data_IF_852817815855
#
_entry.id   IF_852817815855
#
_cell.length_a   1.000
_cell.length_b   1.000
_cell.length_c   1.000
_cell.angle_alpha   90.00
_cell.angle_beta   90.00
_cell.angle_gamma   90.00
#
_symmetry.space_group_name_H-M   'P 1'
#
loop_
_entity.id
_entity.type
_entity.pdbx_description
1 polymer ?
#
# COMPACT_ATOMS: atom_id res chain seq x y z
N UNK A 1 23.09 -30.07 -4.36
CA UNK A 1 22.95 -28.28 -5.78
C UNK A 1 21.58 -28.07 -5.66
N UNK A 2 21.12 -28.61 -5.54
CA UNK A 2 19.26 -28.38 -5.64
C UNK A 2 18.62 -27.21 -5.25
N UNK A 3 19.10 -27.07 -3.94
CA UNK A 3 18.42 -26.31 -2.52
C UNK A 3 18.92 -24.48 -3.11
N UNK A 4 20.25 -24.36 -3.87
CA UNK A 4 20.56 -22.82 -4.21
C UNK A 4 20.09 -22.25 -4.84
N UNK A 5 19.76 -23.19 -6.16
CA UNK A 5 19.26 -22.38 -6.85
C UNK A 5 17.59 -21.93 -6.90
N UNK A 6 17.20 -22.90 -6.03
CA UNK A 6 15.62 -22.68 -5.64
C UNK A 6 15.35 -21.57 -4.74
N UNK A 7 16.25 -21.45 -4.01
CA UNK A 7 16.37 -20.42 -2.62
C UNK A 7 16.63 -18.95 -3.30
N UNK A 8 17.77 -18.78 -4.56
CA UNK A 8 18.09 -18.00 -5.49
C UNK A 8 16.53 -17.23 -6.11
N UNK A 9 16.20 -18.21 -6.77
CA UNK A 9 14.86 -17.97 -7.67
C UNK A 9 13.44 -17.59 -7.22
N UNK A 10 13.18 -18.09 -5.59
CA UNK A 10 12.38 -17.41 -4.95
C UNK A 10 11.79 -16.29 -4.45
N UNK A 11 13.56 -15.64 -4.03
CA UNK A 11 13.69 -14.88 -3.53
C UNK A 11 13.63 -13.16 -4.89
N UNK A 12 14.28 -13.79 -6.39
CA UNK A 12 14.52 -12.87 -7.35
C UNK A 12 12.70 -12.54 -7.73
N UNK A 13 11.81 -14.18 -7.43
CA UNK A 13 10.39 -13.74 -7.51
C UNK A 13 9.57 -12.79 -6.62
N UNK A 14 10.27 -13.28 -5.74
CA UNK A 14 9.77 -11.93 -4.15
C UNK A 14 10.25 -10.57 -4.59
N UNK A 15 11.06 -10.10 -5.24
CA UNK A 15 11.80 -8.76 -5.32
C UNK A 15 11.08 -8.38 -6.61
N UNK A 16 10.88 -9.39 -7.49
CA UNK A 16 10.46 -8.71 -8.82
C UNK A 16 8.98 -8.44 -8.76
N UNK A 17 8.12 -9.54 -8.02
CA UNK A 17 7.07 -9.09 -7.83
C UNK A 17 6.68 -7.46 -6.41
N UNK A 18 7.46 -7.54 -5.76
CA UNK A 18 7.24 -6.02 -5.05
C UNK A 18 7.55 -5.14 -6.00
N UNK A 19 8.51 -5.01 -6.97
CA UNK A 19 8.60 -4.18 -7.83
C UNK A 19 7.59 -3.46 -8.59
N UNK A 20 6.87 -4.94 -9.52
CA UNK A 20 6.18 -4.69 -10.07
C UNK A 20 4.80 -4.16 -9.24
N UNK A 21 4.26 -4.32 -7.71
CA UNK A 21 3.51 -3.83 -7.18
C UNK A 21 3.64 -2.59 -6.98
N UNK A 22 4.99 -1.53 -6.64
CA UNK A 22 5.42 -0.46 -6.44
C UNK A 22 5.02 -0.25 -7.63
N UNK A 23 5.57 -0.46 -8.84
CA UNK A 23 5.27 0.63 -10.59
C UNK A 23 4.11 0.31 -10.62
N UNK A 24 2.85 -0.44 -10.41
CA UNK A 24 1.00 -0.50 -10.57
C UNK A 24 1.28 0.79 -9.02
N UNK A 25 1.32 0.71 -8.24
CA UNK A 25 1.02 1.26 -7.46
C UNK A 25 1.35 3.63 -7.81
N UNK A 26 2.82 3.56 -8.03
CA UNK A 26 3.00 4.35 -9.00
C UNK A 26 1.98 5.09 -9.99
N UNK A 27 1.56 4.21 -11.13
CA UNK A 27 0.91 4.10 -12.50
C UNK A 27 -0.66 5.01 -11.76
N UNK A 28 -1.12 3.80 -10.74
CA UNK A 28 -2.21 4.53 -10.16
C UNK A 28 -2.20 6.35 -9.22
N UNK A 29 -1.53 6.27 -8.92
CA UNK A 29 -1.08 7.60 -8.04
C UNK A 29 -0.81 8.58 -9.04
N UNK A 30 -0.39 8.27 -10.35
CA UNK A 30 0.26 9.53 -11.22
C UNK A 30 -0.90 9.40 -11.67
N UNK A 31 -2.01 8.78 -11.96
CA UNK A 31 -3.30 8.98 -12.90
C UNK A 31 -3.88 9.95 -11.69
N UNK A 32 -3.93 9.49 -10.40
CA UNK A 32 -5.13 10.61 -9.38
C UNK A 32 -4.44 11.81 -9.22
N UNK A 33 -3.20 12.21 -9.21
CA UNK A 33 -2.46 13.37 -9.54
C UNK A 33 -2.81 13.86 -10.56
N UNK A 34 -3.36 13.36 -12.09
CA UNK A 34 -3.68 14.15 -13.14
C UNK A 34 -4.62 14.18 -13.22
N UNK A 35 -5.68 13.44 -12.78
CA UNK A 35 -7.30 13.49 -12.56
C UNK A 35 -7.90 14.51 -11.86
N UNK A 36 -7.15 14.31 -10.62
CA UNK A 36 -7.77 15.25 -9.82
C UNK A 36 -8.11 16.62 -10.08
N UNK A 37 -6.85 16.72 -10.17
CA UNK A 37 -6.82 18.24 -10.25
C UNK A 37 -7.54 18.94 -11.59
N UNK A 38 -7.23 17.89 -12.71
CA UNK A 38 -8.17 18.45 -14.13
C UNK A 38 -9.50 18.05 -13.60
N UNK A 39 -10.36 17.02 -13.12
CA UNK A 39 -11.58 17.72 -12.29
C UNK A 39 -12.44 18.50 -11.48
N UNK A 40 -10.76 18.45 -10.43
CA UNK A 40 -11.01 20.25 -9.59
C UNK A 40 -11.47 21.22 -10.36
N UNK A 41 -10.46 21.69 -11.58
CA UNK A 41 -10.81 22.64 -12.83
C UNK A 41 -12.24 22.77 -13.40
N UNK A 42 -12.47 21.46 -13.86
CA UNK A 42 -13.65 21.26 -14.44
C UNK A 42 -14.77 22.14 -13.75
N UNK A 43 -14.92 21.72 -12.10
CA UNK A 43 -15.51 21.73 -11.47
C UNK A 43 -15.58 22.91 -11.29
N UNK A 44 -14.85 23.63 -10.98
CA UNK A 44 -14.68 25.02 -10.64
C UNK A 44 -15.31 26.14 -12.23
N UNK A 45 -15.02 25.21 -13.56
CA UNK A 45 -15.73 25.85 -14.83
C UNK A 45 -17.18 25.73 -14.87
N UNK A 46 -17.44 24.35 -14.79
CA UNK A 46 -18.50 23.96 -15.16
C UNK A 46 -19.73 24.54 -14.00
N UNK A 47 -19.61 23.97 -12.09
CA UNK A 47 -20.29 24.40 -11.21
C UNK A 47 -19.65 24.87 -10.09
N UNK A 48 -19.00 26.08 -9.97
CA UNK A 48 -18.54 26.43 -9.02
C UNK A 48 -19.37 26.41 -7.34
N UNK A 49 -20.65 26.32 -7.54
CA UNK A 49 -20.98 26.07 -5.73
C UNK A 49 -21.52 24.82 -5.48
N UNK A 50 -21.14 23.85 -6.68
CA UNK A 50 -21.12 22.35 -6.26
C UNK A 50 -19.91 21.50 -6.46
N UNK A 51 -19.15 21.62 -5.48
CA UNK A 51 -17.83 20.69 -5.86
C UNK A 51 -18.03 19.23 -5.55
N UNK A 52 -18.52 19.03 -6.80
CA UNK A 52 -18.44 17.68 -6.60
C UNK A 52 -17.51 16.67 -7.20
N UNK A 53 -16.43 17.06 -7.32
CA UNK A 53 -15.05 16.81 -7.30
C UNK A 53 -14.50 16.19 -6.10
N UNK A 54 -15.39 16.33 -4.97
CA UNK A 54 -14.62 15.55 -3.66
C UNK A 54 -15.41 14.14 -4.01
N UNK A 55 -15.96 13.69 -4.60
CA UNK A 55 -16.97 12.61 -4.80
C UNK A 55 -15.70 11.66 -5.54
N UNK A 56 -15.52 11.81 -6.87
CA UNK A 56 -14.18 11.04 -7.02
C UNK A 56 -12.80 11.07 -6.63
N UNK A 57 -12.35 11.85 -5.70
CA UNK A 57 -11.07 12.05 -4.95
C UNK A 57 -11.28 11.49 -3.79
N UNK A 58 -12.49 11.18 -3.05
CA UNK A 58 -12.55 10.58 -1.57
C UNK A 58 -12.32 9.15 -1.95
N UNK A 59 -13.39 8.57 -3.00
CA UNK A 59 -13.60 7.59 -3.88
C UNK A 59 -12.18 6.84 -4.13
N UNK A 60 -11.74 7.43 -4.91
CA UNK A 60 -10.16 7.15 -5.22
C UNK A 60 -9.42 6.62 -4.76
N UNK A 61 -9.26 7.90 -3.68
CA UNK A 61 -8.21 8.69 -2.51
C UNK A 61 -8.11 7.21 -1.77
N UNK A 62 -9.34 6.66 -1.21
CA UNK A 62 -9.12 5.56 0.05
C UNK A 62 -8.15 4.62 -0.85
N UNK A 63 -8.78 3.68 -2.36
CA UNK A 63 -8.21 3.06 -3.10
C UNK A 63 -6.74 2.86 -3.14
N UNK A 64 -6.00 4.33 -3.27
CA UNK A 64 -4.85 4.57 -3.75
C UNK A 64 -3.73 4.32 -2.10
N UNK A 65 -4.61 4.68 -1.11
CA UNK A 65 -4.05 5.00 0.34
C UNK A 65 -3.86 3.88 0.76
N UNK A 66 -4.95 2.31 0.53
CA UNK A 66 -4.91 1.40 0.86
C UNK A 66 -3.62 0.64 0.30
N UNK A 67 -4.01 0.54 -1.32
CA UNK A 67 -2.82 0.05 -2.15
C UNK A 67 -1.10 0.79 -1.59
N UNK A 68 -1.41 1.60 -1.14
CA UNK A 68 -0.03 2.02 -0.36
C UNK A 68 0.66 1.36 0.86
N UNK A 69 -0.66 0.95 1.74
CA UNK A 69 -0.01 0.88 2.88
C UNK A 69 0.08 -0.78 2.80
N UNK A 70 -0.43 -1.51 1.65
CA UNK A 70 -0.36 -2.76 0.75
C UNK A 70 1.23 -2.91 0.51
N UNK A 71 1.57 -1.90 -0.25
CA UNK A 71 2.54 -2.07 -1.03
C UNK A 71 4.06 -1.45 -0.26
N UNK A 72 3.79 -0.87 0.61
CA UNK A 72 4.96 -0.20 1.92
C UNK A 72 4.88 -0.69 2.91
N UNK A 73 4.43 -1.90 2.84
CA UNK A 73 3.66 -2.29 3.94
C UNK A 73 4.00 -2.03 5.23
N UNK A 74 3.46 -0.62 5.22
CA UNK A 74 3.09 0.05 6.66
C UNK A 74 2.45 -0.05 7.57
N UNK A 75 3.19 -0.90 8.80
CA UNK A 75 2.27 -1.93 9.67
C UNK A 75 3.03 -3.02 9.92
N UNK A 76 3.75 -3.82 9.16
CA UNK A 76 4.13 -5.11 9.14
C UNK A 76 5.38 -4.80 9.91
N UNK A 77 6.07 -3.74 10.33
CA UNK A 77 7.12 -3.96 11.28
C UNK A 77 6.74 -3.60 12.81
N UNK A 78 5.45 -3.26 12.77
CA UNK A 78 4.71 -2.96 14.07
C UNK A 78 4.13 -4.31 14.81
N UNK A 79 3.50 -5.23 13.71
CA UNK A 79 2.67 -6.14 13.69
C UNK A 79 3.94 -7.02 14.34
N UNK A 80 4.66 -7.22 13.82
CA UNK A 80 5.92 -8.77 14.27
C UNK A 80 6.32 -8.44 15.09
N UNK A 81 6.49 -7.00 15.52
CA UNK A 81 7.24 -6.77 16.90
C UNK A 81 5.98 -6.81 17.92
N UNK A 82 4.83 -6.26 17.47
CA UNK A 82 3.86 -7.32 18.45
C UNK A 82 3.50 -8.46 19.05
N UNK A 83 3.65 -9.17 17.49
CA UNK A 83 4.01 -10.49 17.71
C UNK A 83 4.80 -11.20 18.93
N UNK A 84 5.81 -10.84 18.49
CA UNK A 84 7.13 -11.09 19.29
C UNK A 84 7.15 -10.68 20.57
N UNK A 85 6.37 -9.31 21.19
CA UNK A 85 6.23 -9.06 22.75
C UNK A 85 5.01 -10.08 22.86
N UNK A 86 4.11 -10.33 22.60
CA UNK A 86 2.98 -11.39 22.83
C UNK A 86 3.35 -12.57 23.37
N UNK A 87 4.39 -12.95 22.60
CA UNK A 87 5.44 -14.58 22.49
C UNK A 87 6.13 -14.14 23.74
N UNK A 88 6.86 -13.49 23.76
CA UNK A 88 7.70 -13.15 24.90
C UNK A 88 6.87 -13.33 26.68
N UNK A 89 5.54 -12.70 26.55
CA UNK A 89 4.96 -12.50 27.63
C UNK A 89 4.27 -14.11 27.42
N UNK A 90 4.20 -14.76 26.74
CA UNK A 90 3.30 -15.85 27.06
C UNK A 90 4.09 -17.10 27.45
N UNK A 91 5.70 -16.79 27.00
CA UNK A 91 7.03 -17.71 27.39
C UNK A 91 7.51 -17.76 28.51
N UNK A 92 7.28 -15.95 29.21
CA UNK A 92 7.21 -15.58 30.69
C UNK A 92 6.38 -16.45 31.60
N UNK A 93 5.03 -16.34 31.42
CA UNK A 93 3.96 -16.95 32.03
C UNK A 93 3.79 -18.36 32.34
N UNK A 94 4.58 -19.24 30.98
CA UNK A 94 4.62 -20.43 31.44
C UNK A 94 5.68 -21.19 32.21
N UNK A 95 6.86 -20.21 32.26
CA UNK A 95 7.62 -20.84 33.48
C UNK A 95 7.44 -19.95 34.75
N UNK A 96 6.62 -19.31 34.95
CA UNK A 96 6.51 -18.93 36.24
C UNK A 96 5.07 -20.23 36.81
#
# INVERSE_FOLDING_TARGET
METHFNHENRAYERASKRVKEIKGFYGNLTSYCLVIPFLFILNLITSPQHLWFYWPMLGWGIGIIAHAINTFGIGKDWEERKIKELMEKENKEKVL
#
